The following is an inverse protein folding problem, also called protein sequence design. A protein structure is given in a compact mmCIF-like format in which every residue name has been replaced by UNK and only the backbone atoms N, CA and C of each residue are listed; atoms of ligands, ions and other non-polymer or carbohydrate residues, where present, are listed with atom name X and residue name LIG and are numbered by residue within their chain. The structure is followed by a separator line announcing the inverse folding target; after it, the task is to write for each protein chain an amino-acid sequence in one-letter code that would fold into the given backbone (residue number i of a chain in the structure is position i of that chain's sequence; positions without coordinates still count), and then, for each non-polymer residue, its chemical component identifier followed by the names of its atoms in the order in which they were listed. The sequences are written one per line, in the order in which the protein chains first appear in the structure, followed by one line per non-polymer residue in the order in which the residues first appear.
data_IF_686818048971
#
_entry.id   IF_686818048971
#
_cell.length_a   1.000
_cell.length_b   1.000
_cell.length_c   1.000
_cell.angle_alpha   90.00
_cell.angle_beta   90.00
_cell.angle_gamma   90.00
#
_symmetry.space_group_name_H-M   'P 1'
#
loop_
_entity.id
_entity.type
_entity.pdbx_description
1 polymer ?
#
# COMPACT_ATOMS: atom_id res chain seq x y z
N UNK A 1 -3.34 -13.03 20.95
CA UNK A 1 -3.03 -12.68 19.83
C UNK A 1 -3.88 -11.43 19.11
N UNK A 2 -3.08 -10.07 19.48
CA UNK A 2 -3.76 -9.03 18.19
C UNK A 2 -4.06 -9.59 17.07
N UNK A 3 -5.22 -9.08 16.22
CA UNK A 3 -5.26 -9.56 14.88
C UNK A 3 -4.73 -8.02 14.24
N UNK A 4 -4.01 -8.82 13.05
CA UNK A 4 -3.21 -7.63 12.35
C UNK A 4 -4.48 -6.69 11.73
N UNK A 5 -4.12 -5.46 11.91
CA UNK A 5 -4.97 -4.28 11.70
C UNK A 5 -4.48 -3.21 10.78
N UNK A 6 -4.94 -2.56 9.72
CA UNK A 6 -4.07 -1.26 9.00
C UNK A 6 -4.12 0.01 9.54
N UNK A 7 -3.31 0.08 9.68
CA UNK A 7 -3.32 2.06 10.24
C UNK A 7 -3.32 3.07 9.74
N UNK A 8 -2.73 2.78 8.51
CA UNK A 8 -2.68 3.57 7.06
C UNK A 8 -4.11 2.93 6.94
N UNK A 9 -5.15 4.31 6.26
CA UNK A 9 -6.51 3.82 5.79
C UNK A 9 -6.60 4.81 4.58
N UNK A 10 -5.67 5.61 4.30
CA UNK A 10 -5.19 6.48 3.51
C UNK A 10 -4.09 6.83 2.92
N UNK A 11 -4.02 7.38 1.37
CA UNK A 11 -2.99 7.45 0.87
C UNK A 11 -2.75 8.89 0.45
N UNK A 12 -1.64 9.86 0.64
CA UNK A 12 -1.66 10.70 0.56
C UNK A 12 -1.78 11.13 -1.26
N UNK A 13 -2.41 12.02 -1.91
CA UNK A 13 -2.48 12.12 -3.60
C UNK A 13 -0.87 12.61 -3.54
N UNK A 14 -0.99 11.80 -5.19
CA UNK A 14 0.69 12.20 -5.68
C UNK A 14 0.60 12.95 -6.68
N UNK A 15 2.07 13.67 -7.51
CA UNK A 15 1.62 13.77 -8.54
C UNK A 15 2.68 13.61 -9.97
N UNK A 16 1.74 13.56 -11.02
CA UNK A 16 3.10 12.90 -12.13
C UNK A 16 4.29 13.32 -12.32
N UNK A 17 5.11 12.94 -12.28
CA UNK A 17 6.59 13.26 -12.33
C UNK A 17 7.24 13.61 -11.20
N UNK A 18 6.86 13.75 -9.96
CA UNK A 18 6.84 13.70 -8.86
C UNK A 18 7.39 12.30 -7.62
N UNK A 19 8.32 12.65 -7.41
CA UNK A 19 8.72 11.26 -6.57
C UNK A 19 7.69 11.41 -5.34
N UNK A 20 6.87 9.79 -5.42
CA UNK A 20 6.33 9.23 -4.27
C UNK A 20 6.61 8.36 -3.35
N UNK A 21 6.64 8.52 -1.77
CA UNK A 21 7.07 7.57 -0.54
C UNK A 21 6.16 7.79 0.22
N UNK A 22 5.47 6.40 0.43
CA UNK A 22 4.90 6.61 1.51
C UNK A 22 4.67 5.04 2.15
N UNK A 23 4.84 5.11 3.38
CA UNK A 23 4.89 3.84 4.33
C UNK A 23 3.57 3.31 4.71
N UNK A 24 3.06 2.40 4.59
CA UNK A 24 1.93 1.99 5.44
C UNK A 24 2.27 1.02 6.33
N UNK A 25 1.48 1.55 7.46
CA UNK A 25 1.70 1.05 9.03
C UNK A 25 0.68 0.49 9.40
N UNK A 26 1.07 -0.83 10.42
CA UNK A 26 -0.21 -1.77 10.59
C UNK A 26 0.57 -2.53 11.86
N UNK A 27 -0.66 -2.34 12.71
CA UNK A 27 -0.36 -3.09 14.18
C UNK A 27 -0.98 -4.32 14.39
N UNK A 28 -0.72 -4.27 15.85
CA UNK A 28 -1.18 -6.48 15.64
C UNK A 28 -0.08 -7.26 15.45
N UNK A 29 -0.36 -8.66 14.79
CA UNK A 29 0.68 -9.74 14.86
C UNK A 29 2.13 -9.62 15.58
N UNK A 30 2.55 -10.80 15.58
CA UNK A 30 4.08 -11.51 16.36
C UNK A 30 4.92 -12.00 15.52
N UNK A 31 4.74 -11.81 14.19
CA UNK A 31 5.99 -12.50 13.44
C UNK A 31 6.00 -11.52 12.01
N UNK A 32 6.36 -11.76 10.98
CA UNK A 32 7.03 -11.46 9.90
C UNK A 32 5.92 -10.52 8.87
N UNK A 33 5.86 -9.38 8.91
CA UNK A 33 4.73 -8.77 7.93
C UNK A 33 4.91 -8.94 6.83
N UNK A 34 4.73 -9.86 5.76
CA UNK A 34 4.80 -9.18 4.31
C UNK A 34 3.08 -8.98 3.84
N UNK A 35 3.67 -7.58 2.81
CA UNK A 35 2.54 -7.17 2.24
C UNK A 35 2.36 -7.45 1.05
N UNK A 36 1.14 -7.83 0.19
CA UNK A 36 1.02 -8.02 -1.52
C UNK A 36 0.41 -7.51 -1.91
N UNK A 37 0.21 -6.75 -2.92
CA UNK A 37 -1.04 -6.36 -3.71
C UNK A 37 -1.95 -7.60 -4.23
N UNK A 38 -3.64 -7.82 -3.56
CA UNK A 38 -4.18 -8.40 -3.91
C UNK A 38 -4.82 -8.20 -5.29
N UNK A 39 -5.55 -6.93 -5.44
CA UNK A 39 -5.99 -6.31 -6.82
C UNK A 39 -5.82 -5.16 -7.03
N UNK A 40 -6.22 -4.50 -8.13
CA UNK A 40 -6.39 -3.11 -8.59
C UNK A 40 -4.84 -2.88 -9.39
N UNK A 41 -4.73 -1.68 -9.92
CA UNK A 41 -3.25 -1.60 -10.51
C UNK A 41 -2.93 -0.06 -9.78
N UNK A 42 -0.88 -0.18 -9.99
CA UNK A 42 -0.29 0.99 -9.30
C UNK A 42 -0.43 1.68 -10.27
N UNK A 43 -0.31 3.30 -10.13
CA UNK A 43 0.49 4.50 -10.73
C UNK A 43 2.02 3.66 -11.79
N UNK A 44 2.04 3.75 -13.30
CA UNK A 44 3.10 3.35 -13.75
C UNK A 44 3.93 4.35 -13.72
N UNK A 45 5.78 3.47 -13.14
CA UNK A 45 6.47 3.99 -12.33
C UNK A 45 6.80 4.05 -10.92
N UNK A 46 5.32 3.95 -10.15
CA UNK A 46 5.71 3.03 -9.09
C UNK A 46 5.70 1.57 -8.80
N UNK A 47 6.07 1.37 -7.72
CA UNK A 47 6.13 0.00 -7.12
C UNK A 47 5.92 -0.29 -5.64
N UNK A 48 5.56 -1.65 -5.09
CA UNK A 48 5.01 -1.87 -3.70
C UNK A 48 5.97 -2.43 -3.50
N UNK A 49 6.26 -2.62 -2.27
CA UNK A 49 7.49 -3.46 -1.65
C UNK A 49 6.63 -4.29 -0.50
N UNK A 50 7.43 -5.53 -0.68
CA UNK A 50 6.76 -6.24 0.83
C UNK A 50 7.19 -5.94 2.08
N UNK A 51 7.85 -4.83 2.20
CA UNK A 51 8.19 -4.43 3.53
C UNK A 51 7.06 -3.34 3.76
N UNK A 52 5.89 -3.08 3.08
CA UNK A 52 4.56 -1.91 3.43
C UNK A 52 5.55 -1.19 3.22
N UNK A 53 6.31 -0.68 1.88
CA UNK A 53 6.58 0.81 1.10
C UNK A 53 6.31 0.93 -0.23
N UNK A 54 5.33 2.28 -0.71
CA UNK A 54 4.91 2.51 -1.74
C UNK A 54 5.55 3.39 -1.67
N UNK A 55 6.46 3.21 -3.46
CA UNK A 55 7.21 4.56 -3.86
C UNK A 55 7.86 4.54 -5.11
N UNK A 56 7.69 5.41 -5.88
CA UNK A 56 8.69 5.31 -7.42
C UNK A 56 7.45 7.09 -7.30
N UNK A 57 8.05 6.99 -9.24
CA UNK A 57 7.95 8.48 -9.86
C UNK A 57 6.27 8.53 -10.55
N UNK A 58 5.08 8.39 -10.38
CA UNK A 58 3.72 8.14 -11.11
C UNK A 58 4.05 8.99 -12.26
N UNK A 59 4.20 8.36 -13.81
CA UNK A 59 4.03 9.04 -14.83
C UNK A 59 2.45 9.92 -16.08
N UNK A 60 1.57 8.69 -14.78
CA UNK A 60 0.42 9.04 -15.56
C UNK A 60 -0.53 9.62 -14.17
N UNK A 61 -1.07 10.80 -14.77
CA UNK A 61 -2.44 11.66 -14.25
C UNK A 61 -3.40 10.51 -14.12
N UNK A 62 -4.54 10.24 -12.60
CA UNK A 62 -5.17 9.60 -12.60
C UNK A 62 -5.67 8.79 -11.35
N UNK A 63 -6.84 8.53 -10.99
CA UNK A 63 -6.99 7.61 -9.77
C UNK A 63 -7.03 6.39 -9.99
N UNK A 64 -6.22 5.73 -9.00
CA UNK A 64 -5.91 4.78 -8.83
C UNK A 64 -6.08 3.76 -7.48
N UNK A 65 -7.23 2.70 -7.88
CA UNK A 65 -7.67 2.11 -6.56
C UNK A 65 -6.78 0.67 -6.43
N UNK A 66 -6.50 0.14 -5.36
CA UNK A 66 -6.26 -0.75 -5.10
C UNK A 66 -5.81 -1.94 -3.64
N UNK A 67 -6.00 -3.10 -3.42
CA UNK A 67 -6.23 -3.48 -1.93
C UNK A 67 -4.69 -4.49 -2.13
N UNK A 68 -4.27 -3.95 -0.40
CA UNK A 68 -3.29 -4.70 -0.40
C UNK A 68 -3.65 -5.69 1.02
N UNK A 69 -3.05 -6.64 0.76
CA UNK A 69 -3.04 -7.64 1.96
C UNK A 69 -2.02 -8.00 2.94
N UNK A 70 -2.21 -7.82 3.94
CA UNK A 70 -0.46 -7.97 4.78
C UNK A 70 -0.99 -8.93 5.91
N UNK A 71 -0.33 -10.25 5.80
CA UNK A 71 0.14 -11.61 6.48
C UNK A 71 1.04 -11.30 7.33
N UNK A 72 1.12 -12.22 8.86
CA UNK A 72 1.88 -12.72 9.26
C UNK A 72 1.95 -13.63 9.39
N UNK A 73 3.36 -14.68 9.73
CA UNK A 73 3.41 -15.90 9.87
C UNK A 73 2.15 -16.65 10.61
N UNK A 74 1.62 -16.38 11.45
CA UNK A 74 0.11 -16.67 12.26
C UNK A 74 -0.50 -16.77 11.09
N UNK A 75 -2.14 -17.81 10.77
CA UNK A 75 -3.36 -17.32 9.84
C UNK A 75 -3.95 -16.28 9.87
N UNK A 76 -3.39 -15.08 10.90
CA UNK A 76 -3.95 -13.65 10.54
C UNK A 76 -3.56 -12.88 9.13
N UNK A 77 -4.41 -12.60 8.83
CA UNK A 77 -4.27 -11.42 7.28
C UNK A 77 -5.37 -10.41 7.84
N UNK A 78 -4.90 -9.36 7.10
CA UNK A 78 -6.08 -7.93 6.88
C UNK A 78 -5.70 -7.60 5.46
N UNK A 79 -7.32 -7.22 5.09
CA UNK A 79 -7.05 -6.83 3.82
C UNK A 79 -7.66 -5.20 3.86
N UNK A 80 -6.88 -4.38 2.88
CA UNK A 80 -7.37 -2.90 2.80
C UNK A 80 -6.92 -2.44 1.41
N UNK A 81 -8.29 -1.65 1.01
CA UNK A 81 -8.96 -0.85 0.02
C UNK A 81 -8.16 0.76 0.40
N UNK A 82 -6.42 0.76 -0.88
CA UNK A 82 -6.14 2.17 -0.54
C UNK A 82 -6.61 2.85 -2.40
N UNK A 83 -6.97 4.23 -2.26
CA UNK A 83 -6.67 5.06 -3.61
C UNK A 83 -5.88 5.89 -2.83
N UNK A 84 -5.20 6.48 -4.57
CA UNK A 84 -4.52 7.42 -4.62
C UNK A 84 -5.09 8.35 -5.49
N UNK A 85 -5.04 9.33 -5.75
CA UNK A 85 -5.53 10.10 -6.71
C UNK A 85 -3.99 10.78 -7.16
N UNK A 86 -3.31 10.60 -8.17
CA UNK A 86 -1.99 11.30 -9.34
C UNK A 86 -2.70 12.89 -10.42
N UNK A 87 -2.33 14.09 -9.55
CA UNK A 87 -2.56 15.01 -10.05
C UNK A 87 -1.31 14.93 -11.51
N UNK A 88 -2.12 15.98 -12.18
CA UNK A 88 -0.99 16.56 -13.39
C UNK A 88 0.16 17.07 -12.92
#
# INVERSE_FOLDING_TARGET
PEPITFITTSLPNGKAGTPYAVTLESSGGIGTRNYSLVSGGLPIGTAFSSAGVFSGTPSVAGTYTFTLRVTDSQPASASQSFTIVIAP
#
